data_IF_911476235788
#
_entry.id   IF_911476235788
#
_cell.length_a   1.000
_cell.length_b   1.000
_cell.length_c   1.000
_cell.angle_alpha   90.00
_cell.angle_beta   90.00
_cell.angle_gamma   90.00
#
_symmetry.space_group_name_H-M   'P 1'
#
loop_
_entity.id
_entity.type
_entity.pdbx_description
1 polymer ?
#
# COMPACT_ATOMS: atom_id res chain seq x y z
N UNK A 1 -75.12 -16.03 -86.25
CA UNK A 1 -75.47 -14.57 -85.93
C UNK A 1 -75.27 -14.97 -84.35
N UNK A 2 -76.22 -16.07 -83.74
CA UNK A 2 -76.32 -15.75 -82.15
C UNK A 2 -74.82 -16.59 -81.66
N UNK A 3 -74.87 -17.80 -82.39
CA UNK A 3 -73.23 -18.69 -82.11
C UNK A 3 -72.20 -17.72 -82.16
N UNK A 4 -71.98 -16.74 -82.97
CA UNK A 4 -70.65 -16.50 -83.48
C UNK A 4 -70.56 -15.02 -82.35
N UNK A 5 -71.19 -14.07 -82.10
CA UNK A 5 -71.60 -13.69 -81.05
C UNK A 5 -71.12 -13.75 -80.13
N UNK A 6 -71.72 -15.20 -79.41
CA UNK A 6 -71.34 -16.11 -78.30
C UNK A 6 -69.73 -15.94 -78.18
N UNK A 7 -69.54 -16.78 -79.46
CA UNK A 7 -68.01 -17.77 -79.93
C UNK A 7 -66.79 -16.12 -79.38
N UNK A 8 -67.53 -14.68 -80.24
CA UNK A 8 -66.47 -14.11 -80.10
C UNK A 8 -66.35 -13.31 -78.74
N UNK A 9 -67.53 -13.00 -78.07
CA UNK A 9 -67.29 -12.23 -76.85
C UNK A 9 -66.76 -13.06 -76.14
N UNK A 10 -67.30 -14.67 -75.48
CA UNK A 10 -66.41 -15.58 -75.54
C UNK A 10 -65.18 -15.35 -75.17
N UNK A 11 -64.29 -15.10 -76.58
CA UNK A 11 -63.06 -15.23 -76.78
C UNK A 11 -62.57 -14.02 -76.18
N UNK A 12 -63.29 -13.19 -76.19
CA UNK A 12 -62.94 -11.60 -76.42
C UNK A 12 -62.35 -11.54 -74.63
N UNK A 13 -63.47 -12.04 -74.19
CA UNK A 13 -63.91 -11.67 -72.72
C UNK A 13 -62.36 -12.57 -72.10
N UNK A 14 -62.03 -13.98 -72.32
CA UNK A 14 -61.22 -15.00 -72.05
C UNK A 14 -59.74 -14.41 -72.02
N UNK A 15 -59.61 -13.81 -73.55
CA UNK A 15 -58.36 -13.37 -73.75
C UNK A 15 -58.07 -12.04 -72.76
N UNK A 16 -59.08 -10.88 -72.90
CA UNK A 16 -58.62 -9.62 -72.06
C UNK A 16 -58.50 -10.07 -70.72
N UNK A 17 -59.20 -11.07 -69.66
CA UNK A 17 -59.36 -11.44 -68.26
C UNK A 17 -57.83 -12.15 -68.32
N UNK A 18 -57.34 -12.87 -69.31
CA UNK A 18 -56.10 -13.83 -69.12
C UNK A 18 -55.01 -13.22 -69.00
N UNK A 19 -55.25 -12.44 -70.42
CA UNK A 19 -54.32 -11.44 -70.85
C UNK A 19 -53.53 -10.20 -69.89
N UNK A 20 -54.42 -9.46 -69.79
CA UNK A 20 -54.18 -7.95 -69.18
C UNK A 20 -54.37 -8.22 -67.67
N UNK A 21 -55.79 -8.95 -66.98
CA UNK A 21 -55.80 -8.86 -65.55
C UNK A 21 -54.33 -9.74 -64.94
N UNK A 22 -54.93 -10.57 -65.40
CA UNK A 22 -53.96 -12.12 -64.82
C UNK A 22 -52.32 -11.69 -65.02
N UNK A 23 -51.92 -11.16 -66.12
CA UNK A 23 -50.58 -10.58 -66.66
C UNK A 23 -50.78 -9.80 -65.71
N UNK A 24 -51.10 -8.44 -65.59
CA UNK A 24 -50.80 -7.22 -64.59
C UNK A 24 -50.41 -7.48 -63.44
N UNK A 25 -51.66 -8.52 -62.93
CA UNK A 25 -51.85 -9.08 -61.28
C UNK A 25 -50.33 -9.63 -60.92
N UNK A 26 -49.95 -10.99 -61.43
CA UNK A 26 -48.94 -11.77 -61.05
C UNK A 26 -47.76 -10.73 -61.97
N UNK A 27 -47.93 -9.84 -62.68
CA UNK A 27 -46.34 -9.48 -63.30
C UNK A 27 -46.14 -8.14 -62.22
N UNK A 28 -47.46 -7.57 -62.19
CA UNK A 28 -47.00 -5.80 -61.23
C UNK A 28 -47.07 -5.88 -60.02
N UNK A 29 -48.30 -6.51 -59.59
CA UNK A 29 -48.53 -6.88 -58.16
C UNK A 29 -47.82 -7.51 -57.29
N UNK A 30 -47.49 -8.76 -58.05
CA UNK A 30 -46.21 -9.65 -57.50
C UNK A 30 -45.15 -9.03 -57.43
N UNK A 31 -44.36 -8.39 -58.43
CA UNK A 31 -42.92 -7.74 -58.49
C UNK A 31 -43.19 -7.02 -57.69
N UNK A 32 -43.88 -5.97 -57.96
CA UNK A 32 -43.86 -4.67 -56.89
C UNK A 32 -43.65 -5.07 -55.09
N UNK A 33 -44.67 -6.51 -54.89
CA UNK A 33 -45.03 -6.79 -53.62
C UNK A 33 -43.60 -7.17 -52.93
N UNK A 34 -43.43 -8.34 -54.02
CA UNK A 34 -42.00 -8.91 -54.08
C UNK A 34 -40.84 -7.83 -53.82
N UNK A 35 -40.65 -6.90 -54.92
CA UNK A 35 -39.30 -6.21 -54.35
C UNK A 35 -39.52 -5.15 -53.23
N UNK A 36 -40.74 -4.46 -52.76
CA UNK A 36 -40.85 -3.93 -51.77
C UNK A 36 -40.78 -4.55 -50.26
N UNK A 37 -41.39 -5.61 -50.48
CA UNK A 37 -41.36 -6.42 -48.86
C UNK A 37 -39.71 -6.87 -48.95
N UNK A 38 -38.87 -7.43 -50.35
CA UNK A 38 -37.58 -8.11 -49.78
C UNK A 38 -36.81 -6.60 -49.49
N UNK A 39 -36.98 -5.75 -50.36
CA UNK A 39 -36.67 -4.42 -50.12
C UNK A 39 -36.59 -3.69 -48.53
N UNK A 40 -37.85 -3.54 -48.47
CA UNK A 40 -38.08 -3.34 -46.69
C UNK A 40 -37.45 -4.19 -45.56
N UNK A 41 -37.51 -5.58 -46.01
CA UNK A 41 -36.70 -6.44 -44.97
C UNK A 41 -35.38 -6.25 -45.07
N UNK A 42 -34.43 -6.65 -45.97
CA UNK A 42 -33.53 -6.46 -46.28
C UNK A 42 -32.82 -4.69 -45.61
N UNK A 43 -32.83 -4.10 -46.10
CA UNK A 43 -32.35 -2.59 -46.13
C UNK A 43 -32.99 -1.96 -44.29
N UNK A 44 -34.13 -1.88 -44.35
CA UNK A 44 -34.77 -1.45 -42.78
C UNK A 44 -34.41 -2.38 -41.76
N UNK A 45 -35.13 -3.85 -41.11
CA UNK A 45 -35.00 -4.92 -40.52
C UNK A 45 -33.78 -5.22 -40.75
N UNK A 46 -32.48 -6.29 -41.60
CA UNK A 46 -31.37 -5.85 -41.55
C UNK A 46 -30.25 -5.30 -41.50
N UNK A 47 -30.44 -4.55 -41.96
CA UNK A 47 -29.60 -2.94 -41.65
C UNK A 47 -29.41 -2.63 -40.39
N UNK A 48 -31.03 -2.22 -40.16
CA UNK A 48 -30.86 -1.60 -39.00
C UNK A 48 -30.66 -2.64 -37.27
N UNK A 49 -31.30 -3.65 -37.81
CA UNK A 49 -30.85 -4.61 -36.67
C UNK A 49 -29.53 -4.88 -36.57
N UNK A 50 -28.26 -5.25 -37.37
CA UNK A 50 -26.64 -5.32 -37.62
C UNK A 50 -26.67 -4.18 -37.09
N UNK A 51 -26.47 -2.50 -37.71
CA UNK A 51 -26.02 -1.58 -36.96
C UNK A 51 -26.53 -1.14 -35.70
N UNK A 52 -27.60 -1.42 -35.16
CA UNK A 52 -27.90 -1.26 -34.16
C UNK A 52 -27.58 -2.36 -33.08
N UNK A 53 -27.65 -3.68 -33.12
CA UNK A 53 -27.06 -4.53 -31.94
C UNK A 53 -25.50 -4.61 -32.22
N UNK A 54 -24.69 -4.39 -33.32
CA UNK A 54 -23.42 -4.41 -33.26
C UNK A 54 -22.86 -3.05 -32.30
N UNK A 55 -23.56 -2.05 -32.73
CA UNK A 55 -23.33 -0.61 -32.09
C UNK A 55 -23.64 -1.00 -30.84
N UNK A 56 -24.47 -1.02 -29.99
CA UNK A 56 -25.28 -1.61 -28.47
C UNK A 56 -23.90 -2.27 -28.36
N UNK A 57 -23.74 -3.21 -28.86
CA UNK A 57 -22.78 -4.78 -28.42
C UNK A 57 -20.88 -4.32 -28.74
N UNK A 58 -21.03 -3.38 -28.93
CA UNK A 58 -19.35 -2.99 -29.47
C UNK A 58 -19.17 -1.48 -27.82
N UNK A 59 -20.52 -1.04 -28.38
CA UNK A 59 -20.15 0.47 -27.18
C UNK A 59 -19.80 0.52 -25.94
N UNK A 60 -21.58 -0.37 -26.01
CA UNK A 60 -21.70 -0.30 -24.14
C UNK A 60 -21.09 -1.49 -23.66
N UNK A 61 -20.83 -3.03 -24.25
CA UNK A 61 -20.27 -3.74 -23.59
C UNK A 61 -18.62 -3.50 -23.54
N UNK A 62 -18.17 -2.81 -24.23
CA UNK A 62 -16.40 -2.40 -24.03
C UNK A 62 -16.64 -1.33 -23.64
N UNK A 63 -17.61 -0.61 -23.86
CA UNK A 63 -17.48 0.48 -22.38
C UNK A 63 -17.39 0.40 -20.65
N UNK A 64 -18.61 -0.13 -20.94
CA UNK A 64 -18.84 -0.59 -19.30
C UNK A 64 -17.36 -1.92 -19.00
N UNK A 65 -17.11 -2.71 -19.75
CA UNK A 65 -16.05 -3.23 -19.44
C UNK A 65 -14.83 -3.01 -19.05
N UNK A 66 -14.52 -2.07 -19.97
CA UNK A 66 -12.97 -1.17 -19.46
C UNK A 66 -13.47 0.28 -18.69
N UNK A 67 -14.50 0.43 -18.53
CA UNK A 67 -14.81 1.12 -17.40
C UNK A 67 -14.68 0.56 -16.18
N UNK A 68 -15.34 -0.66 -16.26
CA UNK A 68 -14.99 -1.25 -14.84
C UNK A 68 -14.29 -1.83 -14.64
N UNK A 69 -13.34 -2.38 -15.20
CA UNK A 69 -12.18 -2.98 -15.09
C UNK A 69 -11.34 -1.95 -14.48
N UNK A 70 -10.84 -1.08 -15.61
CA UNK A 70 -10.11 0.34 -15.52
C UNK A 70 -10.58 0.81 -13.51
N UNK A 71 -11.78 0.95 -13.44
CA UNK A 71 -12.21 1.59 -12.23
C UNK A 71 -11.45 0.55 -10.72
N UNK A 72 -11.62 -0.63 -11.27
CA UNK A 72 -11.55 -2.03 -10.10
C UNK A 72 -10.47 -1.90 -9.97
N UNK A 73 -9.43 -2.28 -11.17
CA UNK A 73 -8.10 -2.06 -11.25
C UNK A 73 -6.86 -0.80 -10.28
N UNK A 74 -7.90 0.23 -10.87
CA UNK A 74 -7.42 1.39 -10.21
C UNK A 74 -7.52 1.30 -8.49
N UNK A 75 -8.76 1.31 -8.43
CA UNK A 75 -9.04 1.64 -6.78
C UNK A 75 -8.34 0.40 -5.98
N UNK A 76 -8.72 -0.86 -6.26
CA UNK A 76 -8.48 -2.08 -5.22
C UNK A 76 -6.77 -2.16 -5.51
N UNK A 77 -6.35 -2.44 -6.90
CA UNK A 77 -5.10 -2.22 -6.67
C UNK A 77 -3.94 -1.35 -6.30
N UNK A 78 -4.08 -0.55 -6.68
CA UNK A 78 -3.86 0.52 -6.38
C UNK A 78 -4.01 1.69 -4.98
N UNK A 79 -5.09 1.36 -4.74
CA UNK A 79 -5.40 1.77 -3.44
C UNK A 79 -5.23 0.91 -2.29
N UNK A 80 -5.16 -0.52 -2.22
CA UNK A 80 -4.85 -1.72 -1.44
C UNK A 80 -3.49 -1.83 -1.33
N UNK A 81 -2.22 -2.05 -2.45
CA UNK A 81 -1.00 -2.01 -2.65
C UNK A 81 -0.51 -0.38 -2.03
N UNK A 82 -1.43 1.20 -2.01
CA UNK A 82 -0.62 1.78 -1.28
C UNK A 82 -1.23 1.76 -0.13
N UNK A 83 -1.93 1.60 0.65
CA UNK A 83 -2.20 1.29 1.91
C UNK A 83 -1.76 0.30 2.59
N UNK A 84 -1.33 -0.97 2.07
CA UNK A 84 -0.80 -1.98 2.54
C UNK A 84 0.81 -1.93 3.00
N UNK A 85 1.61 -1.33 1.75
CA UNK A 85 2.87 -0.91 1.79
C UNK A 85 3.22 -0.07 2.46
N UNK A 86 2.11 1.50 2.76
CA UNK A 86 1.93 2.55 3.54
C UNK A 86 2.42 2.00 5.16
N UNK A 87 1.43 1.20 5.38
CA UNK A 87 1.33 0.33 6.47
C UNK A 87 1.96 -0.81 7.25
N UNK A 88 2.14 -0.96 6.40
CA UNK A 88 3.63 -1.78 6.41
C UNK A 88 5.23 -1.43 6.97
N UNK A 89 5.31 -0.01 5.43
CA UNK A 89 6.37 0.31 5.85
C UNK A 89 6.23 1.37 7.02
N UNK A 90 5.69 2.14 7.74
CA UNK A 90 4.84 2.52 8.80
C UNK A 90 5.64 1.76 10.36
N UNK A 91 4.24 0.65 10.00
CA UNK A 91 4.05 -0.14 11.47
C UNK A 91 5.29 -0.94 11.81
N UNK A 92 5.85 -1.25 10.38
CA UNK A 92 7.15 -3.01 10.73
C UNK A 92 8.40 -2.11 10.54
N UNK A 93 9.16 -1.17 9.83
CA UNK A 93 10.50 -0.75 9.21
C UNK A 93 10.42 0.69 10.63
N UNK A 94 9.75 1.23 10.57
CA UNK A 94 9.47 2.46 11.98
C UNK A 94 9.58 2.16 12.83
N UNK A 95 8.49 0.99 13.29
CA UNK A 95 8.41 1.05 14.66
C UNK A 95 9.53 -0.04 15.06
N UNK A 96 10.15 -1.20 14.45
CA UNK A 96 10.99 -1.90 14.37
C UNK A 96 12.29 -1.22 14.85
N UNK A 97 12.57 -0.35 13.78
CA UNK A 97 13.71 0.56 13.98
C UNK A 97 14.10 1.63 15.16
N UNK A 98 12.67 1.88 15.76
CA UNK A 98 12.56 2.92 16.61
C UNK A 98 12.56 2.09 18.11
N UNK A 99 12.25 0.69 17.88
CA UNK A 99 12.36 0.17 18.96
C UNK A 99 13.43 -0.64 19.42
N UNK A 100 14.22 -0.94 18.40
CA UNK A 100 16.04 -1.85 18.09
C UNK A 100 16.91 -0.50 18.64
N UNK A 101 16.97 0.48 18.24
CA UNK A 101 17.32 2.20 18.57
C UNK A 101 17.56 2.28 19.83
N UNK A 102 15.99 2.23 20.36
CA UNK A 102 15.94 2.50 21.83
C UNK A 102 16.46 1.95 22.68
N UNK A 103 15.99 0.25 22.46
CA UNK A 103 16.73 -0.47 23.25
C UNK A 103 18.05 -0.41 23.40
N UNK A 104 18.52 -0.75 21.68
CA UNK A 104 20.03 -0.32 22.29
C UNK A 104 21.26 0.84 22.80
N UNK A 105 20.03 1.96 22.52
CA UNK A 105 20.25 3.37 22.99
C UNK A 105 20.65 2.96 24.94
N UNK A 106 19.68 2.54 24.90
CA UNK A 106 19.12 2.28 26.97
C UNK A 106 19.70 1.43 27.35
N UNK A 107 20.04 0.41 26.68
CA UNK A 107 20.39 -0.85 27.83
C UNK A 107 22.44 -0.99 27.04
N UNK A 108 22.97 -0.79 25.84
CA UNK A 108 24.19 -0.31 25.73
C UNK A 108 24.79 0.58 26.38
N UNK A 109 24.20 1.65 25.85
CA UNK A 109 24.69 3.18 26.13
C UNK A 109 24.78 3.44 27.46
N UNK A 110 23.92 3.46 28.10
CA UNK A 110 23.13 4.13 29.77
C UNK A 110 24.07 3.17 30.20
N UNK A 111 23.50 1.84 30.26
CA UNK A 111 24.29 0.68 31.38
C UNK A 111 25.27 0.65 31.15
N UNK A 112 26.10 0.94 30.23
CA UNK A 112 27.48 0.50 29.61
C UNK A 112 28.57 2.27 30.53
N UNK A 113 27.88 2.97 30.35
CA UNK A 113 28.10 4.75 31.14
C UNK A 113 27.18 4.34 32.63
N UNK A 114 26.34 3.99 33.20
CA UNK A 114 26.54 3.73 34.28
C UNK A 114 27.49 2.86 34.75
N UNK A 115 27.84 1.34 34.33
CA UNK A 115 28.83 0.47 35.35
C UNK A 115 29.96 1.50 35.06
N UNK A 116 30.58 1.39 34.40
CA UNK A 116 32.05 2.49 33.79
C UNK A 116 32.24 3.73 35.10
N UNK A 117 30.99 4.29 35.23
CA UNK A 117 31.09 5.38 35.95
C UNK A 117 30.97 4.70 37.59
N UNK A 118 30.09 3.98 37.68
CA UNK A 118 30.25 3.67 39.48
C UNK A 118 31.20 2.79 39.17
N UNK A 119 31.61 1.79 39.10
CA UNK A 119 33.06 0.55 38.73
C UNK A 119 34.17 1.26 38.81
N UNK A 120 34.25 2.13 37.62
CA UNK A 120 35.65 2.73 37.61
C UNK A 120 36.12 4.43 38.78
N UNK A 121 34.93 5.19 38.55
CA UNK A 121 35.06 6.15 38.61
C UNK A 121 34.96 6.12 40.50
N UNK A 122 33.82 5.59 40.68
CA UNK A 122 33.23 5.38 42.42
C UNK A 122 34.55 4.45 42.95
N UNK A 123 35.13 3.58 42.41
CA UNK A 123 35.65 2.57 42.94
C UNK A 123 37.04 3.06 42.82
N UNK A 124 37.83 3.75 41.88
CA UNK A 124 38.80 4.08 42.31
C UNK A 124 38.88 5.76 42.66
N UNK A 125 37.83 5.91 42.86
CA UNK A 125 37.79 7.53 44.11
C UNK A 125 37.53 6.94 45.46
N UNK A 126 37.31 6.12 45.93
CA UNK A 126 37.21 5.36 47.22
C UNK A 126 38.47 4.29 47.61
N UNK A 127 39.09 3.68 46.94
CA UNK A 127 40.27 3.59 47.16
C UNK A 127 41.03 4.02 46.76
N UNK A 128 41.60 5.10 46.03
CA UNK A 128 42.81 6.23 45.64
C UNK A 128 42.47 7.19 47.01
N UNK A 129 41.48 7.65 47.12
CA UNK A 129 41.21 8.83 47.72
C UNK A 129 41.15 8.56 49.12
N UNK A 130 40.36 7.19 49.87
CA UNK A 130 40.11 6.89 51.35
C UNK A 130 41.57 5.82 51.75
N UNK A 131 41.89 5.10 50.69
CA UNK A 131 43.05 3.94 51.06
C UNK A 131 44.65 4.90 51.32
N UNK A 132 45.00 5.97 49.95
CA UNK A 132 46.33 6.63 50.24
C UNK A 132 45.79 7.44 51.19
N UNK A 133 44.78 8.55 51.63
CA UNK A 133 44.88 9.60 52.52
C UNK A 133 44.37 9.22 53.59
N UNK A 134 44.34 8.02 54.24
CA UNK A 134 43.77 7.40 55.15
C UNK A 134 45.36 6.69 55.82
N UNK A 135 45.81 5.74 54.90
CA UNK A 135 47.29 5.54 55.38
C UNK A 135 48.36 6.66 54.94
N UNK A 136 48.13 7.86 54.41
CA UNK A 136 49.33 8.34 54.61
C UNK A 136 49.49 9.59 56.03
N UNK A 137 47.58 9.75 55.98
CA UNK A 137 47.22 10.66 57.45
C UNK A 137 47.86 9.68 58.72
N UNK A 138 47.56 8.50 58.65
CA UNK A 138 47.70 7.56 59.84
C UNK A 138 49.14 7.38 59.99
N UNK A 139 49.79 7.15 58.81
CA UNK A 139 51.46 7.16 59.26
C UNK A 139 52.31 8.29 59.28
N UNK A 140 51.91 9.64 58.96
CA UNK A 140 52.55 11.06 59.23
C UNK A 140 51.93 11.21 60.73
N UNK A 141 50.80 10.77 60.90
CA UNK A 141 50.54 11.11 62.16
C UNK A 141 51.66 10.42 63.49
N UNK A 142 51.48 8.97 63.34
CA UNK A 142 52.12 7.74 63.69
C UNK A 142 53.44 8.25 63.94
N UNK A 143 54.41 8.41 62.66
CA UNK A 143 55.59 8.58 62.73
C UNK A 143 55.93 10.16 63.33
N UNK A 144 55.38 11.38 62.94
CA UNK A 144 56.02 12.67 63.19
C UNK A 144 55.50 12.91 64.44
N UNK A 145 54.34 12.54 65.13
CA UNK A 145 53.69 12.98 66.31
C UNK A 145 54.23 12.52 67.42
N UNK A 146 54.16 10.86 67.13
CA UNK A 146 54.21 10.08 68.44
C UNK A 146 56.03 10.10 68.46
N UNK A 147 56.96 10.28 67.41
CA UNK A 147 58.21 9.84 67.74
C UNK A 147 58.37 11.79 68.33
N UNK A 148 58.18 12.27 67.49
CA UNK A 148 58.60 14.32 68.49
C UNK A 148 57.80 14.31 69.55
N UNK A 149 56.88 13.57 69.86
CA UNK A 149 56.32 13.64 71.04
C UNK A 149 56.91 12.45 71.73
N UNK A 150 57.81 11.50 71.67
CA UNK A 150 58.09 10.20 72.63
C UNK A 150 59.16 10.70 73.19
N UNK A 151 59.94 11.66 71.73
CA UNK A 151 61.71 11.93 72.00
C UNK A 151 61.35 13.32 72.86
N UNK A 152 60.64 14.32 72.88
CA UNK A 152 60.60 15.82 73.67
C UNK A 152 60.18 15.07 74.70
N UNK A 153 59.06 14.53 74.92
CA UNK A 153 58.59 14.60 76.27
C UNK A 153 59.94 13.35 77.42
N UNK A 154 60.01 12.46 77.03
CA UNK A 154 61.05 11.23 77.19
C UNK A 154 62.14 12.18 77.81
N UNK A 155 62.73 12.80 77.04
CA UNK A 155 63.72 13.94 77.00
C UNK A 155 63.63 14.82 77.79
N UNK A 156 62.72 15.70 77.84
CA UNK A 156 62.36 17.08 78.96
C UNK A 156 62.28 15.90 80.47
N UNK A 157 61.85 15.08 80.56
CA UNK A 157 61.36 14.49 81.82
C UNK A 157 62.23 13.87 82.69
N UNK A 158 63.28 12.94 81.68
CA UNK A 158 64.89 12.46 81.83
C UNK A 158 65.31 13.45 82.68
N UNK A 159 65.49 14.42 81.86
CA UNK A 159 66.12 15.71 81.85
C UNK A 159 66.03 16.21 83.32
N UNK A 160 64.76 16.54 83.32
CA UNK A 160 64.60 17.07 84.88
C UNK A 160 64.73 16.26 85.93
N UNK A 161 63.87 14.76 85.70
CA UNK A 161 64.14 14.23 86.90
C UNK A 161 65.95 13.76 87.26
N UNK A 162 66.69 13.87 86.48
CA UNK A 162 68.29 13.23 86.40
C UNK A 162 68.76 14.83 87.30
N UNK A 163 68.08 15.92 86.60
CA UNK A 163 68.98 16.92 86.81
C UNK A 163 68.34 17.52 88.43
N UNK A 164 67.65 17.00 88.80
CA UNK A 164 66.88 17.38 90.27
C UNK A 164 67.32 16.45 91.15
N UNK A 165 68.37 15.36 91.48
CA UNK A 165 69.02 14.92 91.93
C UNK A 165 70.39 14.69 92.06
#
# INVERSE_FOLDING_TARGET
>A
MTSDVISHVTSHVISHVSSDIIGHVTSDGISHVTSHVISHVTSDIIGHVTSHVISHLTSDNIGLVTSHVISHVISDVIGHVSSHVISHVTSDVIGHVVSHVISHVTSDVIGHVTSHVTIDVMGHVTSHVFCHMTIHAISHVTSEVIDHVTSDVIDHVTGVVIGCV
#
